data_IF_117158121790
#
_entry.id   IF_117158121790
#
_cell.length_a   1.000
_cell.length_b   1.000
_cell.length_c   1.000
_cell.angle_alpha   90.00
_cell.angle_beta   90.00
_cell.angle_gamma   90.00
#
_symmetry.space_group_name_H-M   'P 1'
#
loop_
_entity.id
_entity.type
_entity.pdbx_description
1 polymer ?
#
# COMPACT_ATOMS: atom_id res chain seq x y z
N UNK A 1 -14.84 -12.46 -21.40
CA UNK A 1 -14.77 -11.69 -21.35
C UNK A 1 -13.82 -10.83 -20.49
N UNK A 2 -13.49 -9.42 -20.71
CA UNK A 2 -12.45 -8.78 -20.08
C UNK A 2 -13.46 -8.32 -18.78
N UNK A 3 -12.15 -9.14 -17.56
CA UNK A 3 -13.44 -8.53 -16.36
C UNK A 3 -13.11 -6.78 -16.16
N UNK A 4 -14.28 -6.36 -16.21
CA UNK A 4 -14.62 -4.48 -15.67
C UNK A 4 -12.89 -4.22 -14.78
N UNK A 5 -12.61 -2.97 -15.05
CA UNK A 5 -11.66 -2.44 -13.81
C UNK A 5 -12.01 -2.10 -12.72
N UNK A 6 -11.54 -2.51 -11.86
CA UNK A 6 -11.32 -1.79 -9.93
C UNK A 6 -11.67 -0.22 -10.23
N UNK A 7 -12.73 0.58 -9.75
CA UNK A 7 -12.84 1.68 -9.71
C UNK A 7 -12.79 2.11 -8.28
N UNK A 8 -12.40 3.38 -7.83
CA UNK A 8 -12.47 4.20 -6.16
C UNK A 8 -13.55 3.61 -5.85
N UNK A 9 -14.82 4.09 -6.67
CA UNK A 9 -16.40 3.67 -6.58
C UNK A 9 -16.75 1.94 -5.61
N UNK A 10 -16.42 1.01 -6.70
CA UNK A 10 -16.35 -0.01 -6.38
C UNK A 10 -15.48 -0.78 -5.33
N UNK A 11 -14.12 -0.17 -5.17
CA UNK A 11 -13.63 -0.62 -3.60
C UNK A 11 -14.36 0.48 -2.66
N UNK A 12 -14.85 1.01 -2.68
CA UNK A 12 -15.74 1.89 -1.66
C UNK A 12 -16.66 1.28 -0.94
N UNK A 13 -17.58 0.45 -2.27
CA UNK A 13 -18.40 -0.11 -2.07
C UNK A 13 -18.18 -1.99 -2.10
N UNK A 14 -17.08 -2.15 -1.94
CA UNK A 14 -16.69 -3.62 -1.41
C UNK A 14 -17.87 -4.80 -1.21
N UNK A 15 -17.85 -5.78 -1.79
CA UNK A 15 -19.21 -6.80 -1.43
C UNK A 15 -18.88 -7.24 -0.05
N UNK A 16 -19.21 -7.00 1.25
CA UNK A 16 -19.49 -8.03 2.42
C UNK A 16 -18.95 -9.38 1.97
N UNK A 17 -17.97 -9.93 2.78
CA UNK A 17 -17.46 -11.20 2.67
C UNK A 17 -16.74 -11.71 1.59
N UNK A 18 -16.20 -11.40 0.36
CA UNK A 18 -15.62 -10.68 -0.53
C UNK A 18 -13.97 -10.08 -0.06
N UNK A 19 -13.33 -11.07 0.33
CA UNK A 19 -11.79 -10.97 0.29
C UNK A 19 -11.23 -9.92 -0.80
N UNK A 20 -10.44 -8.89 0.05
CA UNK A 20 -9.79 -7.90 -1.32
C UNK A 20 -8.61 -8.13 -1.30
N UNK A 21 -8.09 -8.54 -2.35
CA UNK A 21 -6.15 -8.70 -2.56
C UNK A 21 -5.78 -7.66 -3.55
N UNK A 22 -4.56 -7.03 -2.01
CA UNK A 22 -3.84 -6.20 -2.17
C UNK A 22 -2.23 -6.27 -2.63
N UNK A 23 -1.45 -6.26 -3.34
CA UNK A 23 -0.27 -6.12 -3.68
C UNK A 23 0.50 -4.62 -3.84
N UNK A 24 1.96 -4.70 -3.46
CA UNK A 24 2.59 -4.11 -4.40
C UNK A 24 3.33 -3.95 -5.30
N UNK A 25 3.34 -3.20 -6.37
CA UNK A 25 4.42 -3.00 -7.61
C UNK A 25 5.25 -1.68 -7.70
N UNK A 26 6.40 -1.65 -8.11
CA UNK A 26 7.17 -0.40 -8.63
C UNK A 26 7.72 -0.56 -9.92
N UNK A 27 7.29 -1.81 -10.92
CA UNK A 27 7.79 -1.45 -12.73
C UNK A 27 6.39 -2.02 -13.50
N UNK A 28 6.83 -1.71 -14.57
CA UNK A 28 5.69 -2.75 -15.31
C UNK A 28 5.65 -4.39 -15.27
N UNK A 29 6.69 -4.85 -15.51
CA UNK A 29 6.55 -6.54 -15.35
C UNK A 29 5.80 -7.02 -14.47
N UNK A 30 6.43 -6.90 -13.33
CA UNK A 30 5.52 -6.26 -12.03
C UNK A 30 3.99 -6.66 -11.80
N UNK A 31 3.80 -5.28 -12.39
CA UNK A 31 2.30 -4.49 -12.51
C UNK A 31 1.46 -5.92 -13.54
N UNK A 32 1.85 -6.00 -14.41
CA UNK A 32 1.12 -6.67 -15.26
C UNK A 32 0.73 -8.12 -14.90
N UNK A 33 1.96 -8.69 -14.22
CA UNK A 33 1.52 -10.25 -13.91
C UNK A 33 0.76 -10.44 -12.06
N UNK A 34 0.74 -9.04 -11.73
CA UNK A 34 -0.39 -9.02 -10.60
C UNK A 34 -1.91 -8.79 -10.98
N UNK A 35 -1.54 -7.67 -12.24
CA UNK A 35 -3.28 -7.70 -12.67
C UNK A 35 -3.79 -8.98 -13.47
N UNK A 36 -2.73 -9.75 -14.22
CA UNK A 36 -3.38 -10.79 -15.12
C UNK A 36 -3.62 -11.96 -14.04
N UNK A 37 -3.06 -12.32 -12.99
CA UNK A 37 -3.11 -12.70 -11.69
C UNK A 37 -4.43 -12.89 -11.17
N UNK A 38 -4.95 -11.36 -11.55
CA UNK A 38 -6.51 -11.01 -10.64
C UNK A 38 -6.11 -10.38 -9.43
N UNK A 39 -5.25 -9.69 -9.25
CA UNK A 39 -4.78 -8.60 -7.91
C UNK A 39 -6.32 -7.85 -8.23
N UNK A 40 -6.70 -7.18 -6.70
CA UNK A 40 -7.73 -6.36 -7.30
C UNK A 40 -7.46 -4.49 -6.82
N UNK A 41 -5.92 -4.54 -5.85
CA UNK A 41 -5.23 -3.36 -5.77
C UNK A 41 -4.00 -3.70 -6.18
N UNK A 42 -3.45 -2.58 -6.68
CA UNK A 42 -2.16 -2.57 -6.85
C UNK A 42 -1.98 -1.41 -6.46
N UNK A 43 -0.65 -1.30 -5.45
CA UNK A 43 -0.55 -0.49 -4.21
C UNK A 43 1.07 0.11 -4.79
N UNK A 44 1.31 1.48 -5.23
CA UNK A 44 2.57 1.75 -5.74
C UNK A 44 2.97 2.57 -4.16
N UNK A 45 3.61 1.93 -3.34
CA UNK A 45 3.85 2.14 -1.96
C UNK A 45 5.31 2.84 -1.97
N UNK A 46 5.57 3.62 -0.89
CA UNK A 46 6.75 4.71 -0.37
C UNK A 46 8.01 3.45 0.20
N UNK A 47 7.07 2.27 0.68
CA UNK A 47 8.11 1.46 0.63
C UNK A 47 9.07 0.89 -0.35
N UNK A 48 8.94 1.21 -1.84
CA UNK A 48 9.56 1.80 -3.16
C UNK A 48 11.30 2.11 -2.42
N UNK A 49 11.25 2.78 -1.73
CA UNK A 49 12.47 3.18 -0.66
C UNK A 49 13.28 2.32 -0.41
N UNK A 50 12.76 1.45 0.46
CA UNK A 50 13.67 0.48 1.25
C UNK A 50 13.70 -0.79 -0.21
N UNK A 51 12.54 -1.44 -0.45
CA UNK A 51 12.82 -2.45 -1.66
C UNK A 51 13.25 -2.44 -3.23
N UNK A 52 13.26 -0.98 -3.35
CA UNK A 52 13.88 -0.63 -4.77
C UNK A 52 15.29 -0.05 -4.82
N UNK A 53 14.64 0.96 -4.02
CA UNK A 53 16.12 2.31 -3.86
C UNK A 53 17.31 1.83 -3.07
N UNK A 54 17.02 1.09 -2.02
CA UNK A 54 17.73 0.36 -1.03
C UNK A 54 18.33 1.48 0.22
N UNK A 55 16.74 2.25 0.43
CA UNK A 55 17.03 3.15 1.88
C UNK A 55 16.79 2.46 2.66
N UNK A 56 17.39 3.29 4.00
CA UNK A 56 16.81 2.49 5.34
C UNK A 56 15.85 2.08 5.52
N UNK A 57 14.96 3.65 5.26
CA UNK A 57 12.85 3.77 5.67
C UNK A 57 12.78 4.05 4.14
N UNK A 58 11.20 4.60 4.46
CA UNK A 58 10.81 5.61 3.46
C UNK A 58 10.54 6.81 3.28
N UNK A 59 11.22 7.92 4.31
CA UNK A 59 11.13 8.98 5.06
C UNK A 59 12.40 9.76 3.47
N UNK A 60 12.77 8.75 2.49
CA UNK A 60 13.54 9.52 2.02
C UNK A 60 12.86 9.15 0.84
N UNK A 61 11.50 8.97 0.17
CA UNK A 61 11.08 9.34 -1.36
C UNK A 61 10.71 10.31 -1.71
N UNK A 62 11.29 10.57 -2.73
CA UNK A 62 10.55 11.55 -3.14
C UNK A 62 9.71 11.73 -4.25
N UNK A 63 8.73 12.90 -4.41
CA UNK A 63 7.45 12.77 -5.25
C UNK A 63 7.96 12.53 -6.97
N UNK A 64 8.97 12.37 -7.65
CA UNK A 64 10.10 11.65 -8.83
C UNK A 64 9.81 10.76 -8.58
N UNK A 65 10.32 9.61 -7.72
CA UNK A 65 10.69 8.17 -7.69
C UNK A 65 8.63 7.81 -7.67
N UNK A 66 8.08 8.29 -6.96
CA UNK A 66 6.34 8.04 -6.91
C UNK A 66 6.12 7.91 -8.54
N UNK A 67 6.45 9.14 -9.27
CA UNK A 67 5.43 9.68 -10.44
C UNK A 67 6.23 8.36 -11.47
N UNK A 68 7.53 8.05 -11.51
CA UNK A 68 8.47 7.41 -11.96
C UNK A 68 7.56 5.89 -11.47
N UNK A 69 7.67 5.50 -10.91
CA UNK A 69 6.72 3.95 -10.18
C UNK A 69 5.59 3.70 -10.81
N UNK A 70 4.83 5.04 -10.62
CA UNK A 70 3.19 5.10 -10.98
C UNK A 70 3.13 5.30 -12.20
N UNK A 71 3.63 5.75 -13.31
CA UNK A 71 3.59 5.40 -14.79
C UNK A 71 3.83 4.02 -15.50
N UNK A 72 5.38 3.55 -14.45
CA UNK A 72 5.58 2.20 -14.77
C UNK A 72 4.29 1.09 -14.67
N UNK A 73 3.80 1.31 -13.64
CA UNK A 73 2.87 0.19 -12.83
C UNK A 73 1.30 0.80 -13.80
N UNK A 74 1.19 1.88 -14.33
CA UNK A 74 0.25 2.36 -14.71
C UNK A 74 -0.01 1.55 -16.08
N UNK A 75 1.39 1.53 -16.85
CA UNK A 75 1.82 0.92 -18.06
C UNK A 75 1.29 -0.85 -18.32
N UNK A 76 1.45 -1.60 -17.07
CA UNK A 76 1.23 -2.61 -16.66
C UNK A 76 -0.35 -3.46 -16.38
N UNK A 77 -1.19 -2.18 -16.17
CA UNK A 77 -2.26 -2.55 -15.40
C UNK A 77 -3.45 -2.32 -16.46
N UNK A 78 -4.51 -3.19 -16.22
CA UNK A 78 -6.05 -3.43 -17.38
C UNK A 78 -6.90 -3.29 -16.86
N UNK A 79 -6.97 -4.46 -15.33
CA UNK A 79 -8.04 -4.37 -14.47
C UNK A 79 -7.61 -4.09 -13.15
N UNK A 80 -6.88 -3.90 -12.23
CA UNK A 80 -6.65 -3.71 -11.03
C UNK A 80 -6.57 -2.13 -10.82
N UNK A 81 -7.38 -1.54 -9.43
CA UNK A 81 -7.02 -0.26 -9.46
C UNK A 81 -6.05 0.00 -8.88
N UNK A 82 -5.38 0.97 -8.93
CA UNK A 82 -3.86 1.48 -8.84
C UNK A 82 -4.02 2.49 -7.62
N UNK A 83 -3.14 2.47 -6.70
CA UNK A 83 -3.55 3.34 -6.07
C UNK A 83 -1.70 3.68 -5.48
N UNK A 84 -1.53 5.24 -4.81
CA UNK A 84 0.04 5.37 -4.47
C UNK A 84 0.51 6.16 -3.42
N UNK A 85 1.53 6.35 -2.63
CA UNK A 85 1.36 7.30 -1.36
C UNK A 85 1.78 8.32 -2.30
N UNK A 86 1.45 9.59 -1.04
CA UNK A 86 1.79 10.75 -0.98
C UNK A 86 3.39 10.62 0.06
N UNK A 87 4.37 10.85 -0.61
CA UNK A 87 5.85 11.25 -0.13
C UNK A 87 5.37 11.78 0.86
N UNK A 88 6.29 11.73 2.46
CA UNK A 88 6.63 12.51 3.72
C UNK A 88 6.51 13.36 2.67
N UNK A 89 6.16 15.04 3.36
CA UNK A 89 6.33 16.45 3.23
C UNK A 89 6.29 17.14 1.71
N UNK A 90 5.48 16.31 1.39
CA UNK A 90 4.65 16.50 0.21
C UNK A 90 2.66 16.79 0.20
N UNK A 91 2.55 16.51 1.38
CA UNK A 91 1.21 16.88 1.90
C UNK A 91 1.00 17.51 3.11
N UNK A 92 1.86 18.39 3.46
CA UNK A 92 1.73 18.82 4.75
C UNK A 92 0.64 20.08 4.73
N UNK A 93 0.25 20.88 3.75
CA UNK A 93 -0.83 21.69 3.65
C UNK A 93 -1.84 20.88 3.34
N UNK A 94 -3.09 21.92 2.84
CA UNK A 94 -4.34 20.55 2.40
C UNK A 94 -3.88 21.26 0.35
N UNK A 95 -3.02 22.44 0.58
CA UNK A 95 -3.14 22.77 -0.65
C UNK A 95 -1.98 21.92 -1.42
N UNK A 96 -0.98 21.42 -0.41
CA UNK A 96 0.21 20.27 -0.99
C UNK A 96 -0.10 19.56 -1.55
N UNK A 97 -1.05 18.53 -0.48
CA UNK A 97 -2.32 17.58 -1.00
C UNK A 97 -3.03 17.53 -1.79
N UNK A 98 -3.57 18.59 -2.30
CA UNK A 98 -4.18 18.33 -3.16
C UNK A 98 -3.40 18.57 -4.81
N UNK A 99 -2.48 19.14 -4.86
CA UNK A 99 -1.63 19.26 -5.40
C UNK A 99 -0.87 18.27 -6.19
N UNK A 100 -0.06 18.05 -5.09
CA UNK A 100 0.53 16.11 -5.25
C UNK A 100 -0.51 15.17 -5.51
N UNK A 101 -1.46 15.09 -5.31
CA UNK A 101 -2.45 14.01 -5.27
C UNK A 101 -2.58 14.35 -6.98
N UNK A 102 -2.95 15.21 -7.94
CA UNK A 102 -3.31 15.33 -9.07
C UNK A 102 -2.29 14.88 -9.55
N UNK A 103 -0.37 15.14 -9.43
CA UNK A 103 0.41 14.70 -10.08
C UNK A 103 0.19 13.20 -10.13
N UNK A 104 0.12 12.72 -8.93
CA UNK A 104 0.15 10.71 -8.96
C UNK A 104 -1.36 10.44 -9.82
N UNK A 105 -2.33 10.94 -9.17
CA UNK A 105 -3.24 10.82 -10.68
C UNK A 105 -3.12 10.79 -12.52
N UNK A 106 -2.58 12.14 -12.64
CA UNK A 106 -2.09 12.47 -14.31
C UNK A 106 -0.45 11.44 -14.46
N UNK A 107 0.07 10.63 -13.64
CA UNK A 107 0.75 9.69 -13.40
C UNK A 107 0.31 8.48 -14.17
N UNK A 108 -1.22 8.14 -13.28
CA UNK A 108 -1.74 7.08 -13.77
C UNK A 108 -2.38 6.49 -12.55
N UNK A 109 -2.46 6.91 -11.26
CA UNK A 109 -3.17 6.06 -10.36
C UNK A 109 -4.81 6.63 -10.19
N UNK A 110 -5.13 5.97 -10.16
CA UNK A 110 -6.71 5.83 -9.16
C UNK A 110 -7.41 6.69 -8.14
N UNK A 111 -6.00 6.27 -7.21
CA UNK A 111 -6.36 6.73 -5.98
C UNK A 111 -5.43 7.40 -5.32
N UNK A 112 -5.15 8.24 -4.34
CA UNK A 112 -3.98 8.68 -3.50
C UNK A 112 -4.28 7.99 -2.02
N UNK A 113 -2.87 7.48 -1.40
CA UNK A 113 -2.84 7.42 -0.23
C UNK A 113 -1.75 8.30 1.16
N UNK A 114 -2.41 9.25 1.49
CA UNK A 114 -1.88 10.04 2.46
C UNK A 114 -2.19 9.39 4.02
N UNK A 115 -1.03 9.30 4.77
CA UNK A 115 -0.88 9.29 5.95
C UNK A 115 -1.38 9.69 7.11
N UNK A 116 -2.01 9.37 8.61
CA UNK A 116 -2.50 10.12 9.44
C UNK A 116 -3.63 10.09 9.57
N UNK A 117 -4.05 10.39 11.40
CA UNK A 117 -5.46 10.52 11.72
C UNK A 117 -6.09 11.83 11.66
N UNK A 118 -6.89 11.92 12.89
CA UNK A 118 -7.19 13.45 12.51
C UNK A 118 -6.95 14.58 12.24
N UNK A 119 -5.31 14.68 12.54
CA UNK A 119 -4.16 16.13 12.50
C UNK A 119 -4.39 15.87 11.09
N UNK A 120 -5.24 15.17 10.12
CA UNK A 120 -4.89 15.02 8.97
C UNK A 120 -6.43 15.27 8.17
N UNK A 121 -7.17 16.03 8.91
CA UNK A 121 -8.33 16.44 8.18
C UNK A 121 -8.68 17.57 7.51
N UNK A 122 -7.84 18.15 7.52
CA UNK A 122 -7.66 19.20 6.28
C UNK A 122 -7.51 18.84 5.19
N UNK A 123 -6.25 17.70 5.04
CA UNK A 123 -6.02 17.28 3.84
C UNK A 123 -7.12 16.44 3.35
N UNK A 124 -7.90 15.13 3.82
CA UNK A 124 -9.11 14.74 3.75
C UNK A 124 -10.14 15.37 3.04
N UNK A 125 -10.68 16.59 3.77
CA UNK A 125 -11.43 17.62 2.98
C UNK A 125 -11.16 18.48 1.83
N UNK A 126 -9.93 18.34 1.67
CA UNK A 126 -9.74 19.13 0.44
C UNK A 126 -9.64 18.29 -0.62
N UNK A 127 -9.09 16.98 -0.01
CA UNK A 127 -8.98 15.77 -1.46
C UNK A 127 -10.73 15.96 -1.66
N UNK A 128 -11.45 15.14 -0.86
CA UNK A 128 -12.88 15.19 -0.82
C UNK A 128 -13.17 16.38 -2.24
N UNK A 129 -13.45 17.70 -1.39
CA UNK A 129 -13.91 18.77 -1.70
C UNK A 129 -12.99 19.15 -3.72
N UNK A 130 -11.78 18.07 -3.94
CA UNK A 130 -11.42 18.20 -5.25
C UNK A 130 -11.62 17.33 -5.92
N UNK A 131 -12.73 16.37 -6.11
CA UNK A 131 -13.08 14.66 -6.30
C UNK A 131 -11.74 14.07 -6.58
N UNK A 132 -11.32 14.18 -5.60
CA UNK A 132 -9.76 13.25 -5.85
C UNK A 132 -9.86 11.79 -4.95
N UNK A 133 -9.92 10.44 -5.23
CA UNK A 133 -10.22 9.71 -4.75
C UNK A 133 -8.94 8.98 -3.43
N UNK A 134 -9.31 8.97 -2.48
CA UNK A 134 -8.33 8.65 -1.70
C UNK A 134 -8.30 7.16 -0.77
N UNK A 135 -7.48 6.47 -0.57
CA UNK A 135 -7.17 5.63 0.84
C UNK A 135 -6.97 6.27 2.15
N UNK A 136 -7.79 5.90 3.38
CA UNK A 136 -7.28 6.17 4.27
C UNK A 136 -5.81 5.26 4.84
N UNK A 137 -4.73 5.94 5.94
CA UNK A 137 -4.07 4.94 6.55
C UNK A 137 -3.40 5.14 7.96
N UNK A 138 -4.05 3.87 8.92
CA UNK A 138 -3.97 4.18 10.09
C UNK A 138 -3.19 2.67 11.29
N UNK A 139 -2.74 3.07 12.34
CA UNK A 139 -2.08 2.20 13.18
C UNK A 139 -0.53 2.51 13.33
N UNK A 140 0.37 1.76 12.62
CA UNK A 140 1.71 2.28 12.17
C UNK A 140 1.60 3.13 10.93
N UNK A 141 2.43 4.28 11.12
CA UNK A 141 2.58 4.82 9.92
C UNK A 141 4.28 4.91 9.24
N UNK A 142 4.36 4.17 8.41
CA UNK A 142 6.03 3.95 8.52
C UNK A 142 6.96 5.29 8.23
N UNK A 143 5.75 6.59 7.36
CA UNK A 143 6.13 7.77 7.44
C UNK A 143 6.90 8.90 9.08
N UNK A 144 6.14 7.87 10.31
CA UNK A 144 6.75 8.37 11.44
C UNK A 144 7.54 7.48 11.95
N UNK A 145 8.11 6.52 11.21
CA UNK A 145 9.04 5.39 11.88
C UNK A 145 10.04 5.98 12.81
N UNK A 146 11.19 7.04 12.29
CA UNK A 146 12.09 7.58 12.92
C UNK A 146 11.08 8.34 14.18
N UNK A 147 10.08 9.54 14.33
CA UNK A 147 9.91 9.71 15.49
C UNK A 147 8.99 8.92 16.66
N UNK A 148 9.09 7.62 15.83
CA UNK A 148 8.05 7.04 16.77
C UNK A 148 9.14 5.70 17.72
N UNK A 149 10.67 5.93 16.85
CA UNK A 149 11.68 4.97 17.70
C UNK A 149 11.59 3.66 17.04
N UNK A 150 11.08 3.97 15.88
CA UNK A 150 10.41 2.33 14.67
C UNK A 150 9.48 1.73 15.13
N UNK A 151 9.53 0.24 14.49
CA UNK A 151 8.36 0.13 13.67
C UNK A 151 7.15 -0.92 15.05
N UNK A 152 6.23 -0.03 15.86
CA UNK A 152 5.16 -0.66 16.77
C UNK A 152 4.15 -1.19 16.53
N UNK A 153 4.00 -2.36 16.90
CA UNK A 153 2.16 -2.34 17.18
C UNK A 153 1.19 -1.62 17.48
N UNK A 154 0.24 -1.09 17.69
CA UNK A 154 -0.46 -0.30 17.98
C UNK A 154 -1.80 -1.29 18.59
N UNK A 155 -2.97 -0.44 19.10
CA UNK A 155 -4.43 -0.79 19.62
C UNK A 155 -4.48 -1.37 20.29
N UNK A 156 -3.24 -2.06 21.34
CA UNK A 156 -3.22 -2.64 22.58
C UNK A 156 -3.66 -2.18 23.94
N UNK A 157 -4.52 -1.26 23.81
CA UNK A 157 -5.59 -0.33 24.77
C UNK A 157 -6.45 -0.33 24.16
N UNK A 158 -8.11 -0.09 25.12
CA UNK A 158 -8.92 0.87 24.48
C UNK A 158 -8.87 1.49 23.96
N UNK A 159 -8.44 2.80 24.88
CA UNK A 159 -8.58 4.37 24.07
C UNK A 159 -7.59 4.16 22.98
N UNK A 160 -6.75 3.62 22.49
CA UNK A 160 -6.10 3.55 21.46
C UNK A 160 -6.75 2.94 20.03
N UNK A 161 -7.90 1.85 20.31
CA UNK A 161 -8.64 1.30 19.66
C UNK A 161 -9.90 2.21 19.22
N UNK A 162 -10.52 3.10 20.32
CA UNK A 162 -11.38 4.19 20.67
C UNK A 162 -11.31 5.24 19.64
N UNK A 163 -9.96 5.55 20.21
CA UNK A 163 -9.48 6.81 18.89
C UNK A 163 -9.55 6.15 17.60
N UNK A 164 -8.62 4.81 17.15
CA UNK A 164 -8.67 5.02 15.74
C UNK A 164 -9.83 4.48 15.46
N UNK A 165 -10.64 4.01 16.25
CA UNK A 165 -12.35 3.79 15.00
C UNK A 165 -12.43 5.52 15.36
N UNK A 166 -12.70 6.17 16.28
CA UNK A 166 -13.08 7.54 15.69
C UNK A 166 -12.57 8.87 14.40
N UNK A 167 -11.27 8.25 14.01
CA UNK A 167 -10.68 8.63 13.19
C UNK A 167 -10.60 7.96 11.69
N UNK A 168 -11.07 6.19 11.86
CA UNK A 168 -11.67 5.51 10.82
C UNK A 168 -13.05 6.18 10.31
N UNK A 169 -13.54 6.43 11.40
CA UNK A 169 -15.07 7.00 10.96
C UNK A 169 -15.09 8.36 10.51
N UNK A 170 -13.94 9.46 10.51
CA UNK A 170 -14.07 10.69 9.99
C UNK A 170 -13.47 10.26 8.51
N UNK A 171 -12.60 9.48 8.40
CA UNK A 171 -12.19 9.14 6.92
C UNK A 171 -12.84 8.70 6.21
N UNK A 172 -13.89 7.70 6.52
CA UNK A 172 -15.15 7.25 5.96
C UNK A 172 -15.96 8.32 5.07
N UNK A 173 -16.52 9.12 6.55
CA UNK A 173 -17.27 10.49 6.27
C UNK A 173 -16.86 11.08 5.16
N UNK A 174 -15.26 11.80 5.39
CA UNK A 174 -14.74 12.55 4.35
C UNK A 174 -14.23 12.11 2.89
N UNK A 175 -14.87 10.80 3.18
CA UNK A 175 -15.03 10.23 1.34
C UNK A 175 -13.83 9.49 1.03
N UNK A 176 -13.31 8.66 1.72
CA UNK A 176 -11.87 7.53 1.61
C UNK A 176 -12.56 6.15 1.36
N UNK A 177 -12.04 5.93 -0.09
CA UNK A 177 -12.42 4.52 -0.54
C UNK A 177 -12.18 3.28 0.42
N UNK A 178 -11.15 3.29 1.45
CA UNK A 178 -10.62 2.26 2.02
C UNK A 178 -9.82 2.67 3.23
N UNK A 179 -9.36 1.99 3.87
CA UNK A 179 -8.49 2.26 5.01
C UNK A 179 -7.21 1.06 5.32
N UNK A 180 -6.05 1.36 5.23
CA UNK A 180 -4.76 0.61 5.38
C UNK A 180 -5.00 0.67 6.79
N UNK A 181 -4.78 -0.84 7.73
CA UNK A 181 -5.01 -0.80 9.14
C UNK A 181 -2.90 -1.41 9.30
N UNK A 182 -2.16 -1.19 9.58
CA UNK A 182 -0.66 -1.43 9.68
C UNK A 182 -0.53 -1.68 11.28
N UNK A 183 0.15 -2.85 11.35
CA UNK A 183 0.53 -3.49 12.51
C UNK A 183 -0.01 -3.34 13.90
N UNK A 184 -1.61 -3.73 13.78
CA UNK A 184 -2.54 -3.34 15.20
C UNK A 184 -2.79 -4.69 15.59
N UNK A 185 -2.95 -4.55 16.63
CA UNK A 185 -3.41 -6.02 17.00
C UNK A 185 -4.41 -6.95 16.08
N UNK A 186 -4.76 -8.31 16.21
CA UNK A 186 -6.15 -8.59 15.77
C UNK A 186 -7.37 -8.53 15.46
N UNK A 187 -7.45 -7.88 17.49
CA UNK A 187 -8.44 -7.25 17.92
C UNK A 187 -8.77 -6.42 17.43
N UNK A 188 -7.96 -5.27 17.65
CA UNK A 188 -8.41 -4.01 17.00
C UNK A 188 -8.44 -3.95 15.30
N UNK A 189 -8.01 -4.59 14.65
CA UNK A 189 -7.72 -4.75 13.26
C UNK A 189 -9.69 -5.10 13.16
N UNK A 190 -9.95 -6.11 13.77
CA UNK A 190 -11.55 -6.12 13.70
C UNK A 190 -12.31 -5.74 13.81
N UNK A 191 -11.91 -4.69 15.47
CA UNK A 191 -13.08 -3.67 15.89
C UNK A 191 -13.14 -2.24 15.10
N UNK A 192 -12.52 -1.52 14.74
CA UNK A 192 -11.95 -0.80 13.41
C UNK A 192 -12.84 -1.32 12.15
N UNK A 193 -12.51 -2.66 11.57
CA UNK A 193 -13.27 -2.86 10.39
C UNK A 193 -15.09 -3.17 10.88
N UNK A 194 -15.04 -3.69 11.96
CA UNK A 194 -16.50 -3.27 12.37
C UNK A 194 -17.31 -2.06 12.20
N UNK A 195 -16.42 -1.25 12.64
CA UNK A 195 -16.95 0.08 12.79
C UNK A 195 -17.50 1.13 11.51
N UNK A 196 -16.96 0.20 10.49
CA UNK A 196 -16.89 1.06 9.01
C UNK A 196 -18.05 0.56 7.84
N UNK A 197 -18.16 1.08 7.37
CA UNK A 197 -19.08 0.42 5.27
C UNK A 197 -17.96 0.54 4.52
N UNK A 198 -17.24 0.69 4.92
CA UNK A 198 -16.18 0.57 3.40
C UNK A 198 -15.42 -0.28 3.99
N UNK A 199 -14.07 -0.34 2.91
CA UNK A 199 -13.34 -1.72 2.92
C UNK A 199 -12.28 -0.98 4.16
N UNK A 200 -11.75 -2.13 4.76
CA UNK A 200 -10.49 -1.96 5.02
C UNK A 200 -9.04 -3.21 4.85
N UNK A 201 -7.94 -2.78 4.82
CA UNK A 201 -6.78 -3.43 4.06
C UNK A 201 -5.98 -3.73 4.95
N UNK A 202 -5.81 -4.87 5.52
CA UNK A 202 -4.76 -5.32 6.74
C UNK A 202 -3.36 -5.44 6.42
N UNK A 203 -2.45 -4.95 6.79
CA UNK A 203 -1.11 -5.32 6.69
C UNK A 203 -0.24 -5.55 8.22
N UNK A 204 -0.23 -7.09 8.79
CA UNK A 204 -0.02 -7.02 10.29
C UNK A 204 -0.69 -6.58 11.21
N UNK A 205 -2.18 -7.00 10.54
CA UNK A 205 -3.42 -6.35 11.77
C UNK A 205 -4.43 -7.78 11.80
N UNK A 206 -4.22 -8.70 11.30
CA UNK A 206 -4.92 -9.98 11.70
C UNK A 206 -5.79 -10.13 10.51
N UNK A 207 -6.55 -11.06 10.76
CA UNK A 207 -7.12 -11.01 9.49
C UNK A 207 -8.94 -11.17 9.39
N UNK A 208 -9.53 -9.71 10.56
CA UNK A 208 -10.46 -9.64 10.69
C UNK A 208 -10.75 -8.27 9.87
N UNK A 209 -9.56 -7.87 8.69
CA UNK A 209 -9.97 -6.67 7.91
C UNK A 209 -10.65 -7.68 6.62
N UNK A 210 -11.24 -6.58 6.08
CA UNK A 210 -11.90 -6.72 4.54
C UNK A 210 -10.71 -7.59 3.57
N UNK A 211 -9.77 -6.90 3.58
CA UNK A 211 -8.80 -7.66 2.45
C UNK A 211 -7.41 -7.11 3.63
N UNK A 212 -6.31 -7.74 2.29
CA UNK A 212 -5.06 -7.92 2.76
C UNK A 212 -4.32 -7.33 1.67
N UNK A 213 -2.97 -6.22 2.67
CA UNK A 213 -2.03 -5.26 1.28
C UNK A 213 -0.52 -6.40 2.09
N UNK A 214 0.34 -6.83 1.35
CA UNK A 214 1.88 -7.16 1.12
C UNK A 214 2.71 -6.69 0.52
N UNK A 215 3.74 -6.38 0.69
CA UNK A 215 4.93 -5.83 0.09
C UNK A 215 5.35 -7.28 -0.52
N UNK A 216 5.10 -7.13 -2.08
CA UNK A 216 5.40 -8.51 -2.86
C UNK A 216 6.93 -8.45 -2.56
N UNK A 217 8.03 -7.93 -2.59
CA UNK A 217 9.42 -8.01 -2.64
C UNK A 217 9.35 -8.90 -1.20
N UNK A 218 8.81 -9.14 -0.50
CA UNK A 218 8.62 -9.92 0.74
C UNK A 218 8.34 -11.19 0.89
N UNK A 219 6.93 -10.82 -0.17
CA UNK A 219 6.54 -12.18 -0.48
C UNK A 219 7.57 -13.49 -1.41
N UNK A 220 8.42 -12.70 -2.50
CA UNK A 220 9.06 -12.76 -3.34
C UNK A 220 10.48 -13.32 -2.52
N UNK A 221 10.74 -13.18 -1.17
CA UNK A 221 11.95 -13.58 -0.34
C UNK A 221 13.10 -13.02 -1.27
N UNK A 222 12.89 -11.79 -2.07
CA UNK A 222 14.02 -10.96 -2.35
C UNK A 222 14.53 -9.70 -1.23
N UNK A 223 14.16 -9.52 -0.31
CA UNK A 223 14.65 -8.69 0.68
C UNK A 223 15.57 -8.51 1.42
N UNK A 224 16.70 -8.02 1.61
CA UNK A 224 17.77 -8.52 1.99
C UNK A 224 18.14 -8.48 3.99
N UNK A 225 16.78 -8.17 4.33
CA UNK A 225 16.52 -7.81 5.69
C UNK A 225 15.46 -8.84 6.05
N UNK A 226 15.43 -9.14 7.24
CA UNK A 226 14.89 -10.48 8.18
C UNK A 226 13.02 -9.75 7.89
N UNK A 227 12.29 -10.27 7.21
CA UNK A 227 11.14 -10.61 6.82
C UNK A 227 10.20 -10.07 8.06
N UNK A 228 9.26 -8.96 7.79
CA UNK A 228 7.84 -9.03 8.57
C UNK A 228 7.66 -10.16 9.37
N UNK A 229 7.53 -11.14 10.76
CA UNK A 229 6.86 -11.90 11.24
C UNK A 229 5.16 -12.58 10.84
N UNK A 230 4.55 -11.08 10.29
CA UNK A 230 2.96 -11.47 9.74
C UNK A 230 3.39 -11.89 7.81
N UNK A 231 4.65 -12.07 7.38
CA UNK A 231 4.99 -12.38 6.24
C UNK A 231 4.93 -13.65 6.30
N UNK A 232 4.22 -14.93 6.12
CA UNK A 232 4.80 -16.26 5.75
C UNK A 232 5.27 -17.25 4.75
N UNK A 233 4.86 -16.44 3.72
CA UNK A 233 5.16 -16.90 2.27
C UNK A 233 6.08 -16.47 1.92
N UNK A 234 7.31 -17.06 1.20
CA UNK A 234 8.47 -17.03 0.58
C UNK A 234 8.75 -18.36 -0.61
N UNK A 235 8.61 -17.54 -2.01
CA UNK A 235 9.02 -18.47 -2.98
C UNK A 235 10.31 -18.03 -3.13
N UNK A 236 11.24 -17.79 -1.99
CA UNK A 236 12.77 -17.85 -2.44
C UNK A 236 13.14 -17.70 -3.50
N UNK A 237 12.74 -16.47 -3.90
CA UNK A 237 13.51 -15.95 -5.25
C UNK A 237 14.96 -15.54 -5.14
N UNK A 238 15.62 -15.06 -4.16
CA UNK A 238 16.73 -14.70 -4.19
C UNK A 238 17.78 -15.81 -3.95
N UNK A 239 17.12 -16.97 -3.85
CA UNK A 239 17.83 -18.58 -3.75
C UNK A 239 18.08 -18.71 -4.70
N UNK A 240 17.09 -18.29 -5.88
CA UNK A 240 16.55 -19.25 -7.05
C UNK A 240 17.79 -18.54 -8.21
N UNK A 241 17.67 -17.29 -7.78
CA UNK A 241 18.46 -16.29 -9.01
C UNK A 241 20.69 -16.59 -8.79
N UNK A 242 20.48 -16.66 -7.02
CA UNK A 242 22.04 -17.28 -6.91
C UNK A 242 22.19 -18.84 -7.54
N UNK A 243 21.42 -19.49 -7.73
CA UNK A 243 21.52 -20.77 -8.62
C UNK A 243 21.72 -20.82 -9.16
N UNK A 244 20.85 -20.45 -10.14
CA UNK A 244 21.11 -19.94 -11.72
C UNK A 244 22.20 -18.91 -11.88
N UNK A 245 22.60 -18.11 -11.29
CA UNK A 245 24.08 -17.65 -11.44
C UNK A 245 25.36 -18.66 -11.25
N UNK A 246 24.83 -19.19 -10.45
CA UNK A 246 26.16 -20.72 -10.25
C UNK A 246 25.87 -21.57 -11.35
N UNK A 247 25.01 -21.92 -11.92
CA UNK A 247 24.55 -22.54 -13.12
C UNK A 247 25.57 -22.02 -14.26
N UNK A 248 25.03 -20.88 -14.35
CA UNK A 248 25.71 -20.02 -15.94
C UNK A 248 27.55 -20.47 -15.78
N UNK A 249 28.15 -19.76 -14.03
CA UNK A 249 29.49 -19.53 -14.27
C UNK A 249 30.10 -21.35 -14.21
N UNK A 250 29.09 -22.31 -13.58
CA UNK A 250 29.79 -23.74 -13.95
C UNK A 250 29.67 -24.13 -15.47
N UNK A 251 28.67 -23.93 -15.98
CA UNK A 251 28.41 -24.07 -17.77
C UNK A 251 29.90 -23.18 -18.68
N UNK A 252 30.88 -22.67 -17.95
CA UNK A 252 31.79 -21.49 -18.59
C UNK A 252 31.30 -21.00 -20.17
N UNK A 253 30.29 -21.26 -20.40
CA UNK A 253 29.78 -20.33 -21.50
C UNK A 253 28.08 -19.63 -21.26
N UNK A 254 27.92 -18.00 -21.61
CA UNK A 254 26.80 -17.44 -21.67
C UNK A 254 25.89 -17.93 -22.14
N UNK A 255 25.47 -19.47 -22.44
CA UNK A 255 24.64 -20.04 -23.45
C UNK A 255 23.56 -19.79 -22.43
N UNK A 256 22.63 -18.73 -22.12
CA UNK A 256 21.14 -18.73 -22.11
C UNK A 256 20.77 -19.78 -23.47
N UNK A 257 20.26 -20.81 -23.19
CA UNK A 257 19.35 -21.48 -24.03
C UNK A 257 17.73 -21.04 -23.79
#
# INVERSE_FOLDING_TARGET
>A
MSASRVTPEQLRSWPKGQTLLALTAYDYPLARILDEAGVDLIHVGDSLGMVVLGMTDTTGVTMADMVRATQSVARGRTRAMISADLPIGTYDTAKDCVKSSKILLEAGADAVKPEGGKESQPQWEALQKAGIPWIGHLGMLPQKVREEGGYKRKGKTVEEVDRMKADARAMEKAGACAIVLELLTPEAGSEVTAALNIPTIGIGAGKGTTGQIRVTYDLLGLTPWNRPGFVKEDLGFAQQIRKMVEGIKRSGRGELG
#
